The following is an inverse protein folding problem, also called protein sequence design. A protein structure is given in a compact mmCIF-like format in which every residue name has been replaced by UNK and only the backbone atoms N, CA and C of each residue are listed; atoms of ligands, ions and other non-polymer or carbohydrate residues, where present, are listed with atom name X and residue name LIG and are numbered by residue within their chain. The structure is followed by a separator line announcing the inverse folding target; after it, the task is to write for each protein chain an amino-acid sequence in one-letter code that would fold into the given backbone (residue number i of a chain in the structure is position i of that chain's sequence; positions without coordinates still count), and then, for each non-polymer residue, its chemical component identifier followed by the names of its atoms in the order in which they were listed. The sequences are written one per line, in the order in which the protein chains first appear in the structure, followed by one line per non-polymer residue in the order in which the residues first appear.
data_IF_070413161315
#
_entry.id   IF_070413161315
#
_cell.length_a   1.000
_cell.length_b   1.000
_cell.length_c   1.000
_cell.angle_alpha   90.00
_cell.angle_beta   90.00
_cell.angle_gamma   90.00
#
_symmetry.space_group_name_H-M   'P 1'
#
loop_
_entity.id
_entity.type
_entity.pdbx_description
1 polymer ?
#
# COMPACT_ATOMS: atom_id res chain seq x y z
N UNK A 1 -8.85 -5.01 -6.14
CA UNK A 1 -7.14 -5.73 -6.26
C UNK A 1 -6.48 -5.47 -7.48
N UNK A 2 -5.56 -5.04 -7.50
CA UNK A 2 -4.57 -5.39 -8.66
C UNK A 2 -3.42 -5.87 -8.84
N UNK A 3 -3.57 -7.00 -9.61
CA UNK A 3 -2.44 -7.92 -10.24
C UNK A 3 -1.19 -7.91 -9.41
N UNK A 4 0.15 -6.71 -9.81
CA UNK A 4 0.70 -6.22 -9.10
C UNK A 4 0.89 -6.44 -7.68
N UNK A 5 -0.32 -6.50 -7.00
CA UNK A 5 -0.11 -6.33 -5.63
C UNK A 5 -0.26 -7.87 -4.96
N UNK A 6 -0.53 -9.10 -5.79
CA UNK A 6 -0.67 -10.06 -4.93
C UNK A 6 -0.13 -10.81 -4.89
N UNK A 7 1.55 -10.86 -5.36
CA UNK A 7 3.06 -11.24 -4.63
C UNK A 7 3.16 -10.66 -2.76
N UNK A 8 2.85 -9.40 -2.90
CA UNK A 8 2.96 -8.73 -1.74
C UNK A 8 1.95 -9.06 -0.58
N UNK A 9 0.60 -9.54 -1.19
CA UNK A 9 -0.88 -10.02 -0.47
C UNK A 9 -0.24 -11.47 0.45
N UNK A 10 0.88 -12.29 -0.73
CA UNK A 10 0.75 -13.59 -0.37
C UNK A 10 1.90 -13.43 0.72
N UNK A 11 2.94 -13.32 0.46
CA UNK A 11 4.42 -13.06 1.50
C UNK A 11 3.86 -12.40 2.50
N UNK A 12 2.85 -11.43 2.56
CA UNK A 12 2.63 -10.73 4.20
C UNK A 12 1.67 -11.64 5.00
N UNK A 13 0.51 -12.68 3.84
CA UNK A 13 -0.76 -13.56 4.22
C UNK A 13 0.34 -14.52 4.92
N UNK A 14 0.88 -14.47 4.07
CA UNK A 14 2.05 -16.26 5.25
C UNK A 14 2.35 -15.95 6.28
N UNK A 15 3.07 -14.75 6.41
CA UNK A 15 3.50 -14.45 7.70
C UNK A 15 2.39 -14.21 8.86
N UNK A 16 1.27 -13.33 8.20
CA UNK A 16 0.54 -12.68 9.18
C UNK A 16 -0.38 -14.73 9.56
N UNK A 17 -0.19 -15.77 8.87
CA UNK A 17 -0.95 -16.81 9.08
C UNK A 17 0.03 -17.59 10.14
N UNK A 18 1.61 -17.47 9.66
CA UNK A 18 2.23 -18.21 10.65
C UNK A 18 2.09 -17.65 11.98
N UNK A 19 2.31 -16.19 12.08
CA UNK A 19 1.52 -15.16 13.40
C UNK A 19 0.72 -15.84 13.75
N UNK A 20 -0.76 -15.79 13.35
CA UNK A 20 -1.65 -16.85 14.15
C UNK A 20 -1.63 -17.95 14.30
N UNK A 21 -0.90 -18.68 13.81
CA UNK A 21 -0.67 -20.17 13.70
C UNK A 21 0.23 -20.70 15.18
N UNK A 22 1.28 -19.39 15.60
CA UNK A 22 1.79 -19.76 16.58
C UNK A 22 1.10 -19.16 17.67
N UNK A 23 0.71 -17.92 17.74
CA UNK A 23 -0.22 -17.58 19.09
C UNK A 23 -1.61 -17.97 19.11
N UNK A 24 -2.12 -19.68 18.70
CA UNK A 24 -3.12 -20.26 18.68
C UNK A 24 -2.44 -21.55 19.24
N UNK A 25 -1.58 -21.35 19.45
CA UNK A 25 -0.96 -22.78 18.93
C UNK A 25 0.43 -23.00 20.52
N UNK A 26 1.27 -22.31 20.24
CA UNK A 26 2.60 -21.83 21.67
C UNK A 26 3.47 -22.84 22.15
N UNK A 27 3.63 -24.00 20.60
CA UNK A 27 4.28 -24.85 21.04
C UNK A 27 3.65 -26.64 21.01
N UNK A 28 2.53 -26.60 21.24
CA UNK A 28 1.71 -27.77 21.32
C UNK A 28 1.44 -28.59 20.19
N UNK A 29 2.00 -27.74 19.14
CA UNK A 29 1.47 -28.41 17.78
C UNK A 29 3.01 -28.06 17.10
N UNK A 30 4.10 -28.88 16.83
CA UNK A 30 4.89 -28.61 15.88
C UNK A 30 3.80 -29.38 14.41
N UNK A 31 3.97 -28.50 13.65
CA UNK A 31 4.21 -28.24 12.64
C UNK A 31 5.34 -29.23 11.95
N UNK A 32 5.01 -30.14 10.98
CA UNK A 32 6.25 -30.80 10.60
C UNK A 32 7.71 -30.35 10.68
N UNK A 33 7.97 -30.79 11.12
CA UNK A 33 9.86 -29.57 11.35
C UNK A 33 10.23 -29.11 10.25
N UNK A 34 10.50 -29.55 9.04
CA UNK A 34 10.90 -29.26 7.87
C UNK A 34 9.62 -28.86 6.81
N UNK A 35 8.19 -29.03 7.34
CA UNK A 35 7.19 -27.86 6.52
C UNK A 35 7.49 -26.85 7.32
N UNK A 36 7.45 -26.50 8.49
CA UNK A 36 7.60 -25.39 9.23
C UNK A 36 8.38 -24.16 9.00
N UNK A 37 9.71 -25.26 8.96
CA UNK A 37 11.00 -24.53 8.35
C UNK A 37 10.69 -24.05 6.68
N UNK A 38 10.07 -24.65 5.64
CA UNK A 38 9.95 -24.40 4.33
C UNK A 38 8.86 -23.02 3.91
N UNK A 39 8.22 -23.06 5.26
CA UNK A 39 6.66 -21.87 5.44
C UNK A 39 7.99 -20.66 5.60
N UNK A 40 8.77 -20.59 6.64
CA UNK A 40 9.36 -19.62 7.13
C UNK A 40 10.12 -19.52 6.07
N UNK A 41 11.11 -19.70 5.36
CA UNK A 41 12.13 -19.91 4.51
C UNK A 41 11.17 -19.18 3.47
N UNK A 42 10.26 -19.18 2.83
CA UNK A 42 9.70 -18.83 1.39
C UNK A 42 9.05 -17.49 2.49
N UNK A 43 8.56 -17.77 3.33
CA UNK A 43 7.96 -16.43 4.30
C UNK A 43 9.16 -14.55 4.65
N UNK A 44 10.29 -15.25 4.65
CA UNK A 44 11.57 -14.96 4.72
C UNK A 44 12.45 -14.24 3.16
N UNK A 45 12.15 -15.13 2.25
CA UNK A 45 12.46 -14.84 0.99
C UNK A 45 11.79 -13.80 0.30
N UNK A 46 10.20 -13.76 0.17
CA UNK A 46 9.14 -12.88 -0.02
C UNK A 46 8.89 -11.51 0.92
N UNK A 47 9.45 -11.61 2.14
CA UNK A 47 9.84 -10.24 2.99
C UNK A 47 11.12 -9.80 2.43
N UNK A 48 11.76 -10.55 2.15
CA UNK A 48 13.72 -10.18 1.93
C UNK A 48 13.43 -9.18 0.25
N UNK A 49 12.50 -9.74 -0.54
CA UNK A 49 12.12 -9.36 -2.14
C UNK A 49 11.42 -8.36 -1.84
N UNK A 50 10.19 -7.81 -1.27
CA UNK A 50 9.61 -6.93 -0.42
C UNK A 50 10.13 -5.49 -0.29
N UNK A 51 10.93 -6.13 0.63
CA UNK A 51 12.19 -5.38 1.58
C UNK A 51 13.02 -4.17 0.57
N UNK A 52 13.57 -5.39 -0.77
CA UNK A 52 14.06 -4.84 -1.80
C UNK A 52 13.98 -4.12 -1.96
N UNK A 53 12.85 -4.27 -3.18
CA UNK A 53 11.93 -3.45 -4.09
C UNK A 53 11.75 -2.09 -3.58
N UNK A 54 11.13 -2.17 -2.18
CA UNK A 54 10.89 -0.75 -1.61
C UNK A 54 11.79 0.11 -1.11
N UNK A 55 13.03 -0.40 -0.67
CA UNK A 55 14.42 0.60 -0.50
C UNK A 55 14.43 0.41 -2.31
N UNK A 56 14.99 -0.21 -3.13
CA UNK A 56 14.99 0.66 -4.46
C UNK A 56 13.95 1.89 -5.01
N UNK A 57 12.79 1.71 -4.95
CA UNK A 57 12.11 2.24 -4.88
C UNK A 57 11.77 4.07 -4.04
N UNK A 58 12.30 3.77 -2.50
CA UNK A 58 12.44 4.54 -1.74
C UNK A 58 13.84 5.27 -2.34
N UNK A 59 14.89 4.82 -3.15
CA UNK A 59 15.86 5.43 -3.32
C UNK A 59 15.63 6.31 -4.72
N UNK A 60 15.16 5.59 -5.34
CA UNK A 60 14.58 6.38 -7.02
C UNK A 60 13.83 7.61 -6.34
N UNK A 61 12.59 7.33 -5.59
CA UNK A 61 11.94 8.68 -5.17
C UNK A 61 12.89 9.71 -4.56
N UNK A 62 13.81 9.02 -3.38
CA UNK A 62 14.07 10.37 -2.63
C UNK A 62 14.77 11.45 -3.21
N UNK A 63 15.50 11.52 -4.63
CA UNK A 63 15.80 12.67 -4.98
C UNK A 63 14.95 13.95 -5.83
N UNK A 64 12.97 13.34 -5.74
CA UNK A 64 12.27 14.34 -6.09
C UNK A 64 11.47 14.63 -5.23
N UNK A 65 11.83 14.74 -3.98
CA UNK A 65 10.55 14.87 -2.44
C UNK A 65 11.04 15.19 -1.78
N UNK A 66 10.86 16.18 -1.23
CA UNK A 66 11.83 17.09 -0.11
C UNK A 66 11.42 16.86 1.59
N UNK A 67 10.13 15.64 1.60
CA UNK A 67 9.45 15.86 2.66
C UNK A 67 9.66 13.90 2.47
N UNK A 68 9.71 13.24 3.73
CA UNK A 68 9.73 11.54 3.63
C UNK A 68 7.96 11.39 3.95
N UNK A 69 7.24 12.14 4.29
CA UNK A 69 5.32 11.75 4.62
C UNK A 69 5.20 11.72 3.10
N UNK A 70 5.60 12.36 2.00
CA UNK A 70 4.99 12.18 0.65
C UNK A 70 5.35 11.16 0.33
N UNK A 71 7.20 10.67 0.06
CA UNK A 71 7.02 9.42 -0.04
C UNK A 71 7.19 8.02 0.32
N UNK A 72 7.18 8.22 1.58
CA UNK A 72 5.80 7.30 2.48
C UNK A 72 4.67 7.14 2.12
N UNK A 73 3.81 8.20 1.79
CA UNK A 73 2.53 7.68 1.22
C UNK A 73 2.79 7.47 0.20
N UNK A 74 3.23 7.96 -0.71
CA UNK A 74 3.50 6.86 -2.35
C UNK A 74 3.70 5.40 -2.53
N UNK A 75 4.80 5.01 -1.29
CA UNK A 75 5.17 3.91 -1.42
C UNK A 75 3.98 3.01 -0.77
N UNK A 76 3.69 3.83 0.58
CA UNK A 76 2.28 2.74 0.97
C UNK A 76 1.42 2.33 -0.27
N UNK A 77 1.18 3.64 -1.29
CA UNK A 77 0.08 3.07 -2.46
C UNK A 77 0.13 1.69 -2.94
N UNK A 78 1.80 1.32 -3.09
CA UNK A 78 2.15 -0.12 -3.74
C UNK A 78 1.40 -1.62 -2.56
N UNK A 79 1.88 -0.96 -1.45
CA UNK A 79 1.09 -2.14 -0.17
C UNK A 79 -0.16 -2.50 -0.56
N UNK A 80 -0.30 -4.30 -0.29
CA UNK A 80 -1.37 -4.72 0.14
C UNK A 80 -2.43 -4.18 0.84
N UNK A 81 -3.95 -4.30 0.57
CA UNK A 81 -4.61 -3.84 1.81
C UNK A 81 -5.08 -5.09 2.58
N UNK A 82 -4.87 -4.18 3.74
CA UNK A 82 -5.31 -5.23 4.89
C UNK A 82 -5.99 -6.43 5.08
N UNK A 83 -7.31 -5.89 4.08
CA UNK A 83 -8.28 -7.01 3.57
C UNK A 83 -7.91 -8.22 2.63
N UNK A 84 -6.74 -7.91 1.62
CA UNK A 84 -6.05 -8.52 0.88
C UNK A 84 -4.88 -9.37 1.67
N UNK A 85 -4.28 -8.77 2.35
CA UNK A 85 -3.61 -9.34 3.84
C UNK A 85 -4.51 -11.01 4.37
N UNK A 86 -5.35 -10.58 4.68
CA UNK A 86 -6.29 -11.51 5.54
C UNK A 86 -6.83 -12.34 5.05
N UNK A 87 -7.57 -12.12 3.66
CA UNK A 87 -7.85 -13.40 2.75
C UNK A 87 -6.39 -14.46 2.31
N UNK A 88 -5.55 -13.47 2.04
CA UNK A 88 -4.31 -14.70 1.98
C UNK A 88 -3.51 -15.77 3.07
N UNK A 89 -3.61 -14.32 3.84
CA UNK A 89 -3.49 -15.19 5.63
C UNK A 89 -5.07 -16.67 5.83
N UNK A 90 -6.00 -16.20 5.75
CA UNK A 90 -6.92 -17.59 5.93
C UNK A 90 -6.58 -18.24 4.23
N UNK A 91 -5.85 -17.99 3.69
CA UNK A 91 -5.30 -18.83 2.40
C UNK A 91 -4.00 -19.88 2.54
N UNK A 92 -3.53 -19.29 3.31
CA UNK A 92 -2.09 -20.10 4.32
C UNK A 92 -2.74 -21.05 4.99
N UNK A 93 -3.50 -20.33 6.01
CA UNK A 93 -4.05 -20.94 7.14
C UNK A 93 -4.49 -22.31 7.30
N UNK A 94 -5.66 -21.89 6.06
CA UNK A 94 -6.99 -23.66 5.69
C UNK A 94 -5.40 -24.56 5.10
N UNK A 95 -4.76 -23.96 4.25
CA UNK A 95 -3.93 -24.99 3.10
C UNK A 95 -3.05 -25.53 4.34
N UNK A 96 -2.31 -25.25 5.46
CA UNK A 96 -1.46 -25.44 6.56
C UNK A 96 -2.41 -26.48 7.41
N UNK A 97 -3.36 -26.35 7.47
CA UNK A 97 -4.33 -26.74 8.56
C UNK A 97 -4.79 -27.93 7.67
N UNK A 98 -4.98 -28.30 6.08
CA UNK A 98 -4.79 -29.61 5.05
C UNK A 98 -3.98 -30.62 5.71
N UNK A 99 -2.83 -29.98 5.26
CA UNK A 99 -1.43 -30.89 5.54
C UNK A 99 -1.75 -31.52 6.70
N UNK A 100 -1.97 -31.12 7.80
CA UNK A 100 -1.90 -31.70 9.01
C UNK A 100 -3.22 -31.14 9.90
N UNK A 101 -4.49 -32.47 9.86
CA UNK A 101 -5.53 -31.88 10.10
C UNK A 101 -5.45 -33.05 11.01
N UNK A 102 -5.01 -31.83 12.51
CA UNK A 102 -5.35 -32.44 13.76
C UNK A 102 -5.66 -31.75 14.73
N UNK A 103 -6.13 -30.26 13.92
CA UNK A 103 -6.29 -29.18 14.94
C UNK A 103 -7.85 -28.78 15.42
N UNK A 104 -8.58 -30.03 16.27
CA UNK A 104 -9.78 -29.69 16.71
C UNK A 104 -9.49 -29.50 18.26
N UNK A 105 -10.15 -28.25 18.09
CA UNK A 105 -9.96 -27.18 19.20
C UNK A 105 -10.74 -25.94 19.33
N UNK A 106 -9.80 -24.77 18.09
CA UNK A 106 -10.13 -23.20 18.47
C UNK A 106 -11.55 -23.17 17.15
N UNK A 107 -12.36 -22.72 17.81
CA UNK A 107 -13.79 -22.02 17.26
C UNK A 107 -12.98 -20.92 16.02
N UNK A 108 -14.06 -21.33 14.56
CA UNK A 108 -13.69 -20.55 13.84
C UNK A 108 -13.56 -19.08 13.95
N UNK A 109 -14.48 -18.63 14.96
CA UNK A 109 -14.39 -17.17 15.45
C UNK A 109 -12.85 -16.69 16.31
N UNK A 110 -12.53 -17.41 16.86
CA UNK A 110 -11.40 -16.62 17.12
C UNK A 110 -10.27 -17.18 16.15
N UNK A 111 -9.94 -18.21 15.59
CA UNK A 111 -8.82 -18.36 14.66
C UNK A 111 -9.17 -16.52 13.46
N UNK A 112 -10.03 -16.66 13.04
CA UNK A 112 -10.88 -15.29 12.00
C UNK A 112 -10.34 -14.24 12.96
N UNK A 113 -10.42 -14.00 14.10
CA UNK A 113 -9.99 -12.78 14.94
C UNK A 113 -8.69 -12.68 15.10
N UNK A 114 -7.67 -13.64 15.20
CA UNK A 114 -6.39 -14.26 15.64
C UNK A 114 -6.12 -13.48 13.84
N UNK A 115 -6.12 -13.89 13.32
CA UNK A 115 -5.67 -14.06 11.62
C UNK A 115 -6.31 -12.26 11.55
N UNK A 116 -7.29 -11.24 11.56
CA UNK A 116 -7.47 -10.28 11.37
C UNK A 116 -6.86 -9.26 12.02
N UNK A 117 -6.29 -9.95 13.79
CA UNK A 117 -5.53 -8.83 14.62
C UNK A 117 -3.79 -9.10 13.78
N UNK A 118 -3.78 -10.20 13.05
CA UNK A 118 -2.11 -10.63 12.83
C UNK A 118 -1.95 -9.52 11.22
N UNK A 119 -2.91 -10.04 10.37
CA UNK A 119 -2.95 -9.06 9.06
C UNK A 119 -2.76 -7.55 9.38
N UNK A 120 -3.68 -7.22 10.29
CA UNK A 120 -3.73 -6.10 10.54
C UNK A 120 -2.41 -5.38 11.62
N UNK A 121 -1.64 -6.12 12.14
CA UNK A 121 -0.50 -5.66 12.53
C UNK A 121 0.67 -5.48 11.61
N UNK A 122 0.63 -6.67 11.00
CA UNK A 122 1.91 -6.71 9.78
C UNK A 122 1.75 -5.44 8.09
N UNK A 123 0.56 -5.56 8.22
CA UNK A 123 -0.03 -4.18 7.35
C UNK A 123 0.93 -2.39 8.18
N UNK A 124 0.02 -2.98 9.77
CA UNK A 124 0.36 -1.40 10.17
C UNK A 124 2.23 -1.64 10.26
N UNK A 125 3.00 -2.67 10.54
CA UNK A 125 4.38 -2.34 10.99
C UNK A 125 4.92 -2.23 9.29
N UNK A 126 4.50 -2.72 8.40
CA UNK A 126 5.41 -2.66 6.96
C UNK A 126 4.90 -1.57 6.63
N UNK A 127 3.74 -0.38 6.27
CA UNK A 127 3.66 0.60 6.58
C UNK A 127 4.71 1.82 7.56
N UNK A 128 4.94 1.33 8.72
CA UNK A 128 5.86 1.94 9.66
C UNK A 128 7.30 1.94 8.98
N UNK A 129 7.53 0.87 8.73
CA UNK A 129 8.74 0.35 8.24
C UNK A 129 9.14 1.16 6.82
N UNK A 130 7.82 1.56 6.05
CA UNK A 130 8.42 2.31 4.64
C UNK A 130 8.47 4.20 5.06
N UNK A 131 7.72 4.09 6.37
CA UNK A 131 8.05 5.64 6.67
C UNK A 131 9.49 5.94 7.49
N UNK A 132 9.99 5.05 7.61
CA UNK A 132 11.24 5.11 8.24
C UNK A 132 12.31 5.18 7.19
N UNK A 133 12.25 4.09 6.19
CA UNK A 133 12.89 3.83 4.51
C UNK A 133 12.88 5.52 3.95
N UNK A 134 11.41 5.88 3.66
CA UNK A 134 11.32 6.96 3.44
C UNK A 134 12.18 8.02 3.66
N UNK A 135 11.99 8.14 5.17
CA UNK A 135 12.93 9.25 5.97
C UNK A 135 14.33 9.36 5.89
N UNK A 136 14.78 7.87 6.25
CA UNK A 136 15.90 7.67 5.63
C UNK A 136 16.73 7.69 4.29
N UNK A 137 16.09 7.07 3.14
CA UNK A 137 16.86 7.63 1.82
C UNK A 137 16.55 9.17 1.02
N UNK A 138 15.97 9.97 2.22
CA UNK A 138 15.54 11.58 2.19
C UNK A 138 16.79 11.82 2.70
N UNK A 139 17.36 11.67 4.29
CA UNK A 139 18.16 12.15 5.00
C UNK A 139 19.93 11.45 4.28
N UNK A 140 19.43 10.32 3.92
CA UNK A 140 21.12 9.82 2.92
C UNK A 140 21.11 10.88 1.31
N UNK A 141 20.33 11.02 0.89
CA UNK A 141 19.99 11.69 -0.11
C UNK A 141 20.53 13.37 -0.51
N UNK A 142 20.23 13.55 0.76
CA UNK A 142 20.63 14.95 1.12
C UNK A 142 22.17 15.39 1.74
N UNK A 143 22.23 14.44 2.42
CA UNK A 143 23.60 14.35 2.95
C UNK A 143 24.69 14.29 2.05
N UNK A 144 24.42 13.35 0.64
CA UNK A 144 25.58 12.82 -0.04
C UNK A 144 25.52 14.44 -1.59
N UNK A 145 24.78 15.14 -1.16
CA UNK A 145 25.17 16.40 -1.37
C UNK A 145 25.45 17.56 -1.11
N UNK A 146 26.88 18.00 -0.49
CA UNK A 146 26.72 19.61 -0.10
C UNK A 146 27.92 20.27 -1.27
N UNK A 147 27.31 20.53 -2.18
CA UNK A 147 27.97 21.95 -2.63
C UNK A 147 26.38 22.68 -2.47
N UNK A 148 27.45 23.99 -1.60
CA UNK A 148 26.62 25.19 -1.10
C UNK A 148 25.50 25.88 -2.35
N UNK A 149 24.24 25.34 -2.38
CA UNK A 149 23.37 25.74 -3.27
C UNK A 149 22.39 26.98 -2.53
N UNK A 150 23.03 28.41 -3.42
CA UNK A 150 22.35 29.30 -3.62
C UNK A 150 20.70 29.46 -3.38
N UNK A 151 20.19 29.97 -2.52
CA UNK A 151 18.92 30.08 -1.97
C UNK A 151 17.74 29.66 -3.23
N UNK A 152 17.37 28.94 -3.53
CA UNK A 152 16.59 28.29 -4.64
C UNK A 152 15.26 29.26 -4.11
N UNK A 153 14.71 29.79 -5.35
CA UNK A 153 13.49 31.17 -5.15
C UNK A 153 12.28 29.94 -5.00
N UNK A 154 11.82 30.64 -3.54
CA UNK A 154 10.92 30.00 -2.94
C UNK A 154 9.63 29.87 -4.47
N UNK A 155 9.54 28.62 -4.57
CA UNK A 155 8.28 28.37 -5.74
C UNK A 155 7.22 28.47 -4.91
N UNK A 156 7.21 29.45 -4.52
CA UNK A 156 5.31 29.81 -3.94
C UNK A 156 4.70 28.39 -5.06
N UNK A 157 4.17 27.64 -4.19
CA UNK A 157 3.06 26.62 -4.49
C UNK A 157 1.65 27.46 -4.99
N UNK A 158 1.36 28.35 -5.94
CA UNK A 158 0.35 29.56 -5.68
C UNK A 158 -1.05 28.15 -4.97
N UNK A 159 -1.95 28.14 -4.42
CA UNK A 159 -3.12 27.44 -4.13
C UNK A 159 -3.84 27.07 -5.26
N UNK A 160 -4.27 26.00 -5.42
CA UNK A 160 -4.88 26.20 -6.70
C UNK A 160 -6.20 26.99 -6.54
N UNK A 161 -6.26 28.03 -7.13
CA UNK A 161 -7.70 29.15 -7.02
C UNK A 161 -8.93 28.06 -7.05
N UNK A 162 -9.91 28.41 -6.55
CA UNK A 162 -10.93 27.72 -6.97
C UNK A 162 -11.62 28.71 -8.00
N UNK A 163 -11.49 27.41 -9.20
CA UNK A 163 -12.55 27.70 -10.20
C UNK A 163 -13.69 28.53 -10.25
N UNK A 164 -14.13 29.50 -9.19
CA UNK A 164 -15.49 29.92 -9.72
C UNK A 164 -16.16 29.45 -10.70
N UNK A 165 -17.22 29.07 -10.56
CA UNK A 165 -17.84 28.37 -11.05
C UNK A 165 -18.53 29.49 -12.10
N UNK A 166 -17.73 29.50 -13.47
CA UNK A 166 -17.73 30.34 -14.61
C UNK A 166 -19.34 30.44 -15.03
N UNK A 167 -20.45 31.65 -14.18
CA UNK A 167 -21.89 32.20 -14.49
C UNK A 167 -22.11 31.85 -16.25
N UNK A 168 -22.75 30.71 -16.29
CA UNK A 168 -22.81 30.21 -17.18
C UNK A 168 -24.22 31.47 -17.78
N UNK A 169 -23.68 32.62 -17.58
CA UNK A 169 -24.66 33.67 -18.58
C UNK A 169 -23.74 34.26 -19.95
N UNK A 170 -24.06 34.57 -21.12
CA UNK A 170 -23.78 35.56 -21.73
C UNK A 170 -22.60 34.12 -22.83
N UNK A 171 -23.69 33.26 -23.79
CA UNK A 171 -23.12 32.72 -25.22
C UNK A 171 -24.36 32.53 -26.07
N UNK A 172 -25.66 33.28 -25.80
CA UNK A 172 -26.80 33.39 -26.83
C UNK A 172 -26.84 34.86 -27.14
N UNK A 173 -25.74 35.76 -27.64
CA UNK A 173 -25.69 37.18 -28.86
C UNK A 173 -25.62 36.53 -29.82
N UNK A 174 -26.38 35.73 -30.42
CA UNK A 174 -26.74 36.13 -31.77
C UNK A 174 -27.65 37.03 -32.05
N UNK A 175 -27.93 37.79 -33.01
CA UNK A 175 -29.14 38.45 -33.06
C UNK A 175 -30.16 37.58 -34.05
N UNK A 176 -31.16 37.73 -33.78
CA UNK A 176 -32.31 36.76 -34.44
C UNK A 176 -32.28 37.58 -35.78
N UNK A 177 -32.24 36.62 -37.06
CA UNK A 177 -32.11 36.83 -38.28
C UNK A 177 -33.62 37.54 -38.74
N UNK A 178 -32.98 38.87 -39.44
CA UNK A 178 -34.16 40.11 -40.15
C UNK A 178 -35.74 39.19 -40.57
N UNK A 179 -36.81 39.69 -40.01
CA UNK A 179 -38.14 38.75 -40.62
C UNK A 179 -38.16 39.80 -41.73
N UNK A 180 -38.09 39.12 -42.59
CA UNK A 180 -38.49 39.26 -44.35
C UNK A 180 -39.73 39.59 -44.51
N UNK A 181 -40.71 40.36 -43.92
CA UNK A 181 -42.13 40.36 -44.62
C UNK A 181 -42.49 40.39 -46.21
N UNK A 182 -42.48 39.22 -47.05
CA UNK A 182 -42.88 39.30 -48.01
C UNK A 182 -43.91 40.12 -47.84
N UNK A 183 -44.51 40.85 -48.30
CA UNK A 183 -45.56 41.53 -48.59
C UNK A 183 -45.49 41.76 -50.02
N UNK A 184 -47.21 41.27 -50.09
CA UNK A 184 -47.51 41.53 -51.94
C UNK A 184 -47.33 40.27 -52.69
N UNK A 185 -48.51 39.72 -53.29
CA UNK A 185 -49.48 40.61 -53.75
C UNK A 185 -51.18 40.15 -53.74
#
# INVERSE_FOLDING_TARGET
MTLRKVPGALALGLLASLAAHAALYRGAHAMGAEYHALLLETAALGILALAAAFVHAAWRGAKAFSDGSILAYRLSRHLPSAPAVFAAAIGWFALAERLEPHHAGVATAVTAIVLAAAAWLIVAMARGLLAALARVAISIAASAFVPRAVPARRVVLRAPRPKTPHCSRRRFARPPPPIVWLSRA
#
